data_IF_543356584593
#
_entry.id   IF_543356584593
#
_cell.length_a   1.000
_cell.length_b   1.000
_cell.length_c   1.000
_cell.angle_alpha   90.00
_cell.angle_beta   90.00
_cell.angle_gamma   90.00
#
_symmetry.space_group_name_H-M   'P 1'
#
loop_
_entity.id
_entity.type
_entity.pdbx_description
1 polymer ?
#
# COMPACT_ATOMS: atom_id res chain seq x y z
N UNK A 1 19.38 -25.39 -19.15
CA UNK A 1 19.32 -24.51 -20.64
C UNK A 1 18.04 -24.04 -21.45
N UNK A 2 17.20 -22.94 -20.74
CA UNK A 2 16.22 -22.83 -21.44
C UNK A 2 16.28 -20.79 -21.36
N UNK A 3 16.67 -20.61 -22.39
CA UNK A 3 17.37 -19.00 -22.55
C UNK A 3 15.62 -18.40 -23.30
N UNK A 4 15.58 -17.12 -22.82
CA UNK A 4 14.97 -15.95 -22.94
C UNK A 4 13.84 -15.94 -22.77
N UNK A 5 12.69 -15.59 -21.70
CA UNK A 5 13.00 -13.64 -21.58
C UNK A 5 13.12 -13.33 -22.67
N UNK A 6 12.22 -12.86 -23.49
CA UNK A 6 11.11 -11.52 -23.81
C UNK A 6 9.52 -11.17 -23.30
N UNK A 7 9.03 -10.02 -22.80
CA UNK A 7 7.72 -9.76 -22.91
C UNK A 7 7.38 -8.90 -23.89
N UNK A 8 6.18 -9.11 -24.66
CA UNK A 8 5.51 -8.30 -25.72
C UNK A 8 5.38 -6.54 -25.46
N UNK A 9 5.95 -6.14 -26.79
CA UNK A 9 5.67 -4.66 -26.20
C UNK A 9 4.53 -4.47 -27.41
N UNK A 10 3.29 -4.51 -26.94
CA UNK A 10 2.22 -3.68 -27.73
C UNK A 10 1.09 -4.01 -27.30
N UNK A 11 0.37 -3.47 -26.18
CA UNK A 11 0.02 -2.29 -25.28
C UNK A 11 -0.41 -1.06 -25.33
N UNK A 12 0.31 -0.60 -26.20
CA UNK A 12 0.51 1.46 -26.17
C UNK A 12 -0.72 1.63 -27.32
N UNK A 13 -1.45 2.61 -27.07
CA UNK A 13 -2.10 3.22 -27.70
C UNK A 13 -3.46 2.66 -28.87
N UNK A 14 -4.50 3.19 -27.68
CA UNK A 14 -5.87 3.76 -28.52
C UNK A 14 -6.23 5.22 -28.42
N UNK A 15 -6.32 6.23 -28.98
CA UNK A 15 -6.77 7.38 -27.98
C UNK A 15 -7.73 7.75 -29.28
N UNK A 16 -8.53 8.79 -28.76
CA UNK A 16 -9.95 9.50 -29.41
C UNK A 16 -10.58 8.72 -30.20
N UNK A 17 -11.76 8.95 -30.31
CA UNK A 17 -13.03 9.50 -30.64
C UNK A 17 -14.34 9.60 -30.04
N UNK A 18 -15.52 10.54 -29.77
CA UNK A 18 -16.36 10.51 -30.10
C UNK A 18 -17.01 12.14 -29.57
N UNK A 19 -16.81 13.24 -29.75
CA UNK A 19 -17.99 14.28 -29.18
C UNK A 19 -19.82 14.01 -29.83
N UNK A 20 -20.68 15.06 -28.35
CA UNK A 20 -22.02 15.15 -29.01
C UNK A 20 -22.64 14.06 -29.19
N UNK A 21 -23.95 13.67 -28.24
CA UNK A 21 -24.92 14.11 -28.08
C UNK A 21 -25.76 13.38 -26.87
N UNK A 22 -26.50 14.29 -25.99
CA UNK A 22 -27.79 14.24 -25.04
C UNK A 22 -27.17 14.81 -23.50
N UNK A 23 -27.77 15.81 -23.10
CA UNK A 23 -28.00 16.39 -22.01
C UNK A 23 -29.38 15.76 -21.23
N UNK A 24 -29.46 14.37 -20.58
CA UNK A 24 -29.93 13.88 -19.55
C UNK A 24 -29.52 14.18 -18.16
N UNK A 25 -29.91 15.20 -17.34
CA UNK A 25 -29.40 15.60 -15.74
C UNK A 25 -29.81 14.00 -15.30
N UNK A 26 -29.31 12.93 -14.91
CA UNK A 26 -29.34 12.33 -14.02
C UNK A 26 -28.54 12.52 -13.01
N UNK A 27 -28.75 13.28 -12.06
CA UNK A 27 -27.65 13.62 -10.52
C UNK A 27 -27.42 11.99 -10.53
N UNK A 28 -26.34 11.35 -10.47
CA UNK A 28 -25.46 10.37 -9.84
C UNK A 28 -25.35 10.78 -8.50
N UNK A 29 -24.85 9.93 -7.72
CA UNK A 29 -24.43 10.02 -6.07
C UNK A 29 -23.26 9.70 -6.84
N UNK A 30 -22.21 10.60 -6.06
CA UNK A 30 -20.55 10.59 -6.12
C UNK A 30 -20.90 9.67 -5.12
N UNK A 31 -20.80 8.49 -5.66
CA UNK A 31 -20.28 6.98 -4.56
C UNK A 31 -18.69 7.22 -5.15
N UNK A 32 -17.67 8.02 -3.81
CA UNK A 32 -16.34 8.51 -4.11
C UNK A 32 -15.94 6.63 -3.87
N UNK A 33 -15.36 6.94 -5.29
CA UNK A 33 -13.86 5.37 -4.88
C UNK A 33 -12.75 5.85 -4.24
N UNK A 34 -13.03 5.73 -2.84
CA UNK A 34 -12.02 4.98 -1.79
C UNK A 34 -11.32 4.27 -1.55
N UNK A 35 -10.54 4.57 -3.01
CA UNK A 35 -9.44 3.11 -3.39
C UNK A 35 -8.38 3.51 -2.31
N UNK A 36 -8.24 3.62 -0.97
CA UNK A 36 -6.87 5.03 -0.65
C UNK A 36 -6.95 3.83 1.01
N UNK A 37 -6.53 3.28 1.44
CA UNK A 37 -5.57 3.20 2.55
C UNK A 37 -7.00 2.48 3.69
N UNK A 38 -7.72 1.60 3.15
CA UNK A 38 -9.13 1.21 4.41
C UNK A 38 -8.08 0.29 5.09
N UNK A 39 -6.92 0.24 5.27
CA UNK A 39 -6.74 -0.96 6.34
C UNK A 39 -6.81 -0.45 8.14
N UNK A 40 -6.63 0.99 8.73
CA UNK A 40 -6.33 0.80 9.58
C UNK A 40 -7.42 1.18 10.65
N UNK A 41 -7.87 -0.32 11.56
CA UNK A 41 -9.20 0.33 12.36
C UNK A 41 -8.14 0.43 13.87
N UNK A 42 -8.63 1.74 14.75
CA UNK A 42 -8.42 1.41 16.15
C UNK A 42 -8.56 -0.16 16.54
N UNK A 43 -7.36 -0.85 17.16
CA UNK A 43 -7.53 -1.96 17.87
C UNK A 43 -8.88 -1.80 19.03
N UNK A 44 -9.42 -2.71 19.04
CA UNK A 44 -10.80 -3.24 19.43
C UNK A 44 -9.86 -3.77 20.99
N UNK A 45 -8.91 -4.09 21.37
CA UNK A 45 -8.66 -4.88 22.81
C UNK A 45 -7.23 -4.20 23.66
N UNK A 46 -7.19 -3.77 24.52
CA UNK A 46 -6.37 -2.67 25.04
C UNK A 46 -4.75 -3.30 25.42
N UNK A 47 -5.15 -4.78 25.19
CA UNK A 47 -4.37 -5.58 25.36
C UNK A 47 -3.66 -5.75 24.11
N UNK A 48 -3.82 -5.34 22.92
CA UNK A 48 -3.12 -5.50 21.16
C UNK A 48 -2.03 -4.95 21.68
N UNK A 49 -0.73 -5.74 21.21
CA UNK A 49 0.91 -4.65 21.07
C UNK A 49 0.52 -3.35 20.15
N UNK A 50 1.18 -2.34 21.28
CA UNK A 50 0.97 -0.98 20.30
C UNK A 50 1.83 -0.55 19.06
N UNK A 51 2.58 -1.79 18.71
CA UNK A 51 2.98 -1.50 17.11
C UNK A 51 2.23 -2.08 16.42
N UNK A 52 2.31 -2.28 14.61
CA UNK A 52 2.09 -2.98 14.03
C UNK A 52 3.03 -3.65 13.40
N UNK A 53 4.13 -3.48 13.82
CA UNK A 53 5.54 -4.39 13.76
C UNK A 53 6.66 -3.52 13.68
N UNK A 54 7.71 -4.19 12.90
CA UNK A 54 8.87 -3.26 12.72
C UNK A 54 9.47 -3.25 11.37
N UNK A 55 9.96 -1.59 10.85
CA UNK A 55 10.67 -1.22 9.79
C UNK A 55 12.17 -1.47 9.61
N UNK A 56 12.55 -1.75 9.11
CA UNK A 56 13.94 -1.25 8.63
C UNK A 56 14.20 -1.17 7.18
N UNK A 57 15.13 -0.16 6.93
CA UNK A 57 15.51 0.18 5.55
C UNK A 57 17.06 -0.63 5.61
N UNK A 58 17.03 -1.35 4.03
CA UNK A 58 18.27 -1.82 4.33
C UNK A 58 19.35 -0.27 3.03
N UNK A 59 20.84 -0.98 3.37
CA UNK A 59 21.58 -0.28 2.82
C UNK A 59 21.35 0.01 1.13
N UNK A 60 20.33 -0.63 0.59
CA UNK A 60 19.91 -0.19 -0.69
C UNK A 60 18.86 0.65 -0.66
N UNK A 61 18.46 1.52 0.44
CA UNK A 61 17.02 2.22 0.30
C UNK A 61 16.25 1.41 0.38
N UNK A 62 16.12 0.12 0.59
CA UNK A 62 14.47 -1.05 0.65
C UNK A 62 13.97 -0.77 2.08
N UNK A 63 12.70 -0.51 1.94
CA UNK A 63 12.39 -1.07 3.47
C UNK A 63 11.65 -2.03 3.59
N UNK A 64 11.44 -2.53 4.83
CA UNK A 64 11.44 -4.09 4.93
C UNK A 64 10.37 -3.93 6.16
N UNK A 65 8.96 -4.45 6.13
CA UNK A 65 8.42 -4.31 7.21
C UNK A 65 8.02 -5.54 7.37
N UNK A 66 8.64 -6.32 9.01
CA UNK A 66 8.65 -7.46 9.47
C UNK A 66 7.83 -7.34 10.74
N UNK A 67 7.47 -8.98 11.18
CA UNK A 67 7.11 -8.79 12.56
C UNK A 67 5.09 -8.07 12.67
N UNK A 68 4.82 -8.11 11.72
CA UNK A 68 3.32 -7.54 11.23
C UNK A 68 2.49 -8.12 12.00
N UNK A 69 1.63 -6.98 12.36
CA UNK A 69 0.10 -7.73 13.29
C UNK A 69 -0.70 -6.76 12.69
N UNK A 70 -1.99 -7.88 12.05
CA UNK A 70 -2.88 -6.59 11.21
C UNK A 70 -4.61 -7.43 12.40
N UNK A 71 -5.26 -6.92 12.88
CA UNK A 71 -6.92 -7.17 13.11
C UNK A 71 -7.57 -7.20 12.27
N UNK A 72 -8.54 -7.61 11.88
CA UNK A 72 -9.64 -7.60 10.70
C UNK A 72 -11.02 -7.73 11.45
N UNK A 73 -11.96 -7.76 10.75
CA UNK A 73 -13.00 -7.46 11.21
C UNK A 73 -13.47 -9.12 12.09
N UNK A 74 -14.99 -8.91 12.52
CA UNK A 74 -14.63 -10.44 13.69
C UNK A 74 -13.53 -10.67 14.40
N UNK A 75 -12.38 -9.86 15.22
CA UNK A 75 -10.92 -10.57 15.87
C UNK A 75 -10.43 -11.44 14.77
N UNK A 76 -10.40 -11.59 13.87
CA UNK A 76 -9.30 -12.18 12.75
C UNK A 76 -7.78 -11.24 13.06
N UNK A 77 -7.37 -12.30 13.56
CA UNK A 77 -5.22 -11.83 13.49
C UNK A 77 -4.54 -12.30 12.45
N UNK A 78 -4.10 -11.20 11.92
CA UNK A 78 -3.18 -12.09 10.95
C UNK A 78 -1.54 -11.68 11.22
N UNK A 79 -0.77 -12.40 10.69
CA UNK A 79 0.80 -12.35 10.52
C UNK A 79 1.16 -12.50 9.28
N UNK A 80 1.20 -11.47 8.44
CA UNK A 80 1.64 -11.71 7.12
C UNK A 80 3.26 -11.57 7.09
N UNK A 81 3.75 -12.60 6.00
CA UNK A 81 5.30 -12.42 5.94
C UNK A 81 5.82 -11.52 5.76
N UNK A 82 7.04 -10.85 5.42
CA UNK A 82 7.72 -9.43 5.56
C UNK A 82 7.02 -8.83 3.92
N UNK A 83 6.94 -7.48 4.15
CA UNK A 83 6.51 -6.58 3.12
C UNK A 83 7.82 -6.42 2.61
N UNK A 84 7.68 -5.68 1.27
CA UNK A 84 8.86 -5.20 0.68
C UNK A 84 8.83 -3.83 -0.18
N UNK A 85 9.59 -2.83 0.24
CA UNK A 85 9.14 -1.63 -0.51
C UNK A 85 10.59 -1.29 -1.17
N UNK A 86 11.03 -1.36 -2.40
CA UNK A 86 11.77 -0.73 -3.32
C UNK A 86 11.60 1.24 -3.02
N UNK A 87 12.75 1.97 -3.51
CA UNK A 87 12.76 2.58 -3.80
C UNK A 87 11.28 3.70 -4.45
N UNK A 88 11.42 2.58 -5.32
CA UNK A 88 10.55 3.01 -6.59
C UNK A 88 9.04 2.42 -6.61
N UNK A 89 8.66 1.77 -5.28
CA UNK A 89 7.37 1.22 -5.33
C UNK A 89 6.39 2.47 -5.01
N UNK A 90 5.21 2.36 -5.48
CA UNK A 90 4.09 3.25 -5.28
C UNK A 90 3.64 3.94 -3.89
N UNK A 91 3.84 3.15 -3.08
CA UNK A 91 3.81 3.73 -1.84
C UNK A 91 4.60 3.90 -1.17
N UNK A 92 5.83 3.60 -1.40
CA UNK A 92 7.24 4.06 -0.51
C UNK A 92 7.22 5.39 0.19
N UNK A 93 7.21 6.53 -0.75
CA UNK A 93 6.75 7.78 0.29
C UNK A 93 5.69 7.76 0.93
N UNK A 94 4.87 7.59 1.01
CA UNK A 94 3.48 7.50 1.68
C UNK A 94 3.86 6.35 3.30
N UNK A 95 4.37 5.07 3.02
CA UNK A 95 4.89 4.58 3.91
C UNK A 95 5.97 5.39 4.82
N UNK A 96 7.16 5.90 4.28
CA UNK A 96 8.01 6.34 4.80
C UNK A 96 7.87 7.92 5.24
N UNK A 97 6.79 8.26 4.77
CA UNK A 97 6.32 9.37 5.46
C UNK A 97 5.22 9.11 7.30
N UNK A 98 4.69 8.15 6.84
CA UNK A 98 4.23 7.40 8.37
C UNK A 98 5.28 6.71 9.08
N UNK A 99 6.29 6.42 8.91
CA UNK A 99 6.87 5.93 9.49
C UNK A 99 7.41 7.40 10.72
N UNK A 100 7.71 8.42 9.65
CA UNK A 100 8.41 9.92 10.24
C UNK A 100 9.43 9.74 9.90
N UNK A 101 9.81 9.02 8.57
CA UNK A 101 11.44 9.13 8.38
C UNK A 101 12.10 7.63 8.30
N UNK A 102 12.93 7.35 7.67
CA UNK A 102 13.61 6.35 7.99
C UNK A 102 15.05 6.36 7.19
N UNK A 103 16.55 5.94 7.70
CA UNK A 103 17.64 5.83 7.18
C UNK A 103 18.08 4.76 6.71
N UNK A 104 19.26 4.87 6.17
CA UNK A 104 19.65 2.93 5.21
C UNK A 104 20.58 2.48 6.59
N UNK A 105 20.18 1.38 7.23
CA UNK A 105 20.46 0.38 8.05
C UNK A 105 19.76 1.14 9.60
N UNK A 106 18.62 2.00 9.25
CA UNK A 106 18.16 2.43 10.66
C UNK A 106 16.76 1.43 10.54
N UNK A 107 16.37 0.99 12.31
CA UNK A 107 15.10 0.11 12.25
C UNK A 107 14.35 0.93 13.32
N UNK A 108 13.06 0.76 13.19
CA UNK A 108 11.89 1.30 14.34
C UNK A 108 10.80 0.47 13.93
N UNK A 109 9.80 0.92 15.48
CA UNK A 109 8.95 0.03 15.23
C UNK A 109 7.90 0.89 14.57
N UNK A 110 6.71 0.08 13.93
CA UNK A 110 6.09 0.84 12.86
C UNK A 110 4.57 1.28 13.67
N UNK A 111 4.34 2.66 13.55
CA UNK A 111 3.53 3.15 14.56
C UNK A 111 1.90 2.60 14.62
N UNK A 112 0.96 2.83 15.23
CA UNK A 112 -0.38 2.88 14.88
C UNK A 112 -0.83 3.32 13.26
N UNK A 113 -1.41 2.77 13.03
CA UNK A 113 -2.36 3.91 11.96
C UNK A 113 -3.71 4.78 13.14
N UNK A 114 -3.83 6.17 12.61
CA UNK A 114 -4.59 7.17 13.08
C UNK A 114 -5.60 7.22 12.12
#
# INVERSE_FOLDING_TARGET
MDPLRRPDPALIAVCLLACLVGTTTHAAPAIGAATGWAACRTPSNPAASPTLGQATMRPDGTIVLDQLRFEGAGGVVGHPPPMVYPPGHQEYAALLRHLGGLRPGEGKPIPPCE
#
